data_IF_794552832496
#
_entry.id   IF_794552832496
#
_cell.length_a   1.000
_cell.length_b   1.000
_cell.length_c   1.000
_cell.angle_alpha   90.00
_cell.angle_beta   90.00
_cell.angle_gamma   90.00
#
_symmetry.space_group_name_H-M   'P 1'
#
loop_
_entity.id
_entity.type
_entity.pdbx_description
1 polymer ?
#
# COMPACT_ATOMS: atom_id res chain seq x y z
N UNK A 1 -5.74 15.43 5.07
CA UNK A 1 -7.15 15.90 6.24
C UNK A 1 -7.03 15.08 7.43
N UNK A 2 -7.20 15.53 8.53
CA UNK A 2 -6.82 14.86 9.32
C UNK A 2 -7.90 13.81 9.73
N UNK A 3 -8.21 12.31 9.87
CA UNK A 3 -9.03 11.54 9.73
C UNK A 3 -8.96 10.20 11.35
N UNK A 4 -9.86 10.60 11.82
CA UNK A 4 -10.10 9.41 13.28
C UNK A 4 -9.64 7.56 12.69
N UNK A 5 -10.13 7.44 11.10
CA UNK A 5 -10.04 6.35 10.98
C UNK A 5 -8.71 6.02 10.23
N UNK A 6 -7.88 6.96 10.18
CA UNK A 6 -6.20 6.70 9.84
C UNK A 6 -5.38 6.84 10.94
N UNK A 7 -5.89 7.05 11.97
CA UNK A 7 -4.94 7.25 13.37
C UNK A 7 -4.33 8.43 13.15
N UNK A 8 -4.27 9.20 12.21
CA UNK A 8 -3.87 10.69 12.49
C UNK A 8 -4.79 11.66 13.57
N UNK A 9 -5.44 11.32 14.18
CA UNK A 9 -6.18 11.70 15.39
C UNK A 9 -5.91 11.08 16.43
N UNK A 10 -5.14 11.22 17.23
CA UNK A 10 -4.87 10.51 18.52
C UNK A 10 -5.92 10.35 19.35
N UNK A 11 -6.65 9.86 20.12
CA UNK A 11 -7.34 9.70 21.05
C UNK A 11 -6.69 9.82 22.71
N UNK A 12 -5.67 9.85 22.68
CA UNK A 12 -4.62 9.44 23.82
C UNK A 12 -3.61 10.37 23.81
N UNK A 13 -3.49 11.65 24.60
CA UNK A 13 -1.55 12.30 24.35
C UNK A 13 -0.95 11.31 24.53
N UNK A 14 -0.64 10.14 24.84
CA UNK A 14 0.61 8.87 24.63
C UNK A 14 1.29 8.31 24.15
N UNK A 15 0.34 8.74 22.71
CA UNK A 15 0.39 7.78 21.60
C UNK A 15 0.79 9.11 20.28
N UNK A 16 0.73 10.11 20.81
CA UNK A 16 0.98 11.14 19.38
C UNK A 16 2.50 11.05 19.34
N UNK A 17 3.76 11.07 20.25
CA UNK A 17 5.01 10.74 19.32
C UNK A 17 5.84 10.08 18.62
N UNK A 18 4.56 8.50 18.98
CA UNK A 18 4.94 7.20 17.92
C UNK A 18 4.28 7.73 16.32
N UNK A 19 3.05 8.52 16.61
CA UNK A 19 2.89 8.60 15.20
C UNK A 19 3.09 9.75 14.87
N UNK A 20 4.07 10.86 15.47
CA UNK A 20 4.95 11.66 14.94
C UNK A 20 5.91 11.11 14.09
N UNK A 21 6.28 10.04 14.56
CA UNK A 21 7.35 9.77 14.36
C UNK A 21 7.45 8.59 13.31
N UNK A 22 6.02 7.86 12.92
CA UNK A 22 5.60 7.01 11.67
C UNK A 22 5.29 7.66 10.54
N UNK A 23 4.32 9.06 10.93
CA UNK A 23 4.31 9.82 9.48
C UNK A 23 5.60 10.34 9.02
N UNK A 24 6.32 10.80 9.80
CA UNK A 24 7.66 11.15 9.36
C UNK A 24 8.32 10.33 8.86
N UNK A 25 8.47 9.04 9.39
CA UNK A 25 8.93 7.73 8.12
C UNK A 25 8.49 7.50 7.27
N UNK A 26 7.05 8.64 6.41
CA UNK A 26 7.03 7.68 5.16
C UNK A 26 5.90 7.06 5.33
N UNK A 27 4.73 6.94 6.32
CA UNK A 27 3.94 6.11 6.61
C UNK A 27 3.14 6.57 5.60
N UNK A 28 2.66 5.61 4.36
CA UNK A 28 1.31 5.75 3.06
C UNK A 28 -0.37 5.42 3.67
N UNK A 29 -0.85 6.00 3.54
CA UNK A 29 -2.58 5.56 3.56
C UNK A 29 -3.04 5.45 2.50
N UNK A 30 -3.61 4.31 2.29
CA UNK A 30 -4.23 3.78 1.10
C UNK A 30 -6.14 4.17 1.31
N UNK A 31 -6.44 4.05 0.69
CA UNK A 31 -8.19 4.15 0.55
C UNK A 31 -8.64 3.73 -0.84
N UNK A 32 -10.04 2.76 -0.06
CA UNK A 32 -10.72 2.47 -1.71
C UNK A 32 -11.33 3.55 -2.56
N UNK A 33 -11.21 3.60 -3.68
CA UNK A 33 -12.52 4.63 -3.58
C UNK A 33 -13.82 4.38 -4.28
N UNK A 34 -14.67 4.65 -4.67
CA UNK A 34 -16.08 4.41 -5.05
C UNK A 34 -16.18 3.28 -6.43
N UNK A 35 -15.47 2.91 -7.43
CA UNK A 35 -14.94 1.81 -8.22
C UNK A 35 -14.41 0.98 -7.12
N UNK A 36 -13.83 0.81 -6.44
CA UNK A 36 -13.02 -0.28 -5.97
C UNK A 36 -11.79 -0.58 -6.49
N UNK A 37 -10.99 0.66 -6.99
CA UNK A 37 -10.11 0.40 -6.86
C UNK A 37 -8.85 1.40 -5.43
N UNK A 38 -7.61 0.44 -5.72
CA UNK A 38 -6.62 1.37 -4.62
C UNK A 38 -5.63 2.47 -5.67
N UNK A 39 -5.23 2.83 -5.48
CA UNK A 39 -4.29 3.97 -5.88
C UNK A 39 -2.89 4.49 -4.48
N UNK A 40 -1.56 3.70 -4.70
CA UNK A 40 -0.69 3.83 -3.79
C UNK A 40 0.48 4.18 -4.79
N UNK A 41 1.07 5.03 -4.46
CA UNK A 41 2.61 6.01 -5.03
C UNK A 41 3.55 4.78 -4.06
N UNK A 42 4.47 4.13 -4.68
CA UNK A 42 5.62 3.00 -4.41
C UNK A 42 6.75 4.13 -3.74
N UNK A 43 6.95 4.78 -4.80
CA UNK A 43 8.21 5.59 -4.63
C UNK A 43 8.66 6.94 -5.77
N UNK A 44 9.93 7.05 -5.88
CA UNK A 44 10.11 7.90 -7.20
C UNK A 44 11.25 7.51 -8.42
N UNK A 45 11.14 7.73 -9.39
CA UNK A 45 12.31 7.49 -10.12
C UNK A 45 13.72 7.53 -9.61
N UNK A 46 14.19 8.40 -8.31
CA UNK A 46 15.43 8.74 -8.03
C UNK A 46 15.39 7.63 -6.87
N UNK A 47 14.23 6.00 -6.49
CA UNK A 47 14.96 5.03 -5.74
C UNK A 47 15.37 4.31 -6.57
N UNK A 48 16.40 3.23 -6.13
CA UNK A 48 16.83 2.31 -6.41
C UNK A 48 15.90 1.02 -6.55
N UNK A 49 16.36 0.13 -7.93
CA UNK A 49 15.44 -0.71 -8.14
C UNK A 49 14.39 -1.70 -7.01
N UNK A 50 16.13 -1.91 -5.92
CA UNK A 50 15.87 -2.97 -4.71
C UNK A 50 14.99 -2.10 -4.03
N UNK A 51 14.86 -0.70 -3.60
CA UNK A 51 13.88 0.07 -2.99
C UNK A 51 12.28 -0.25 -3.58
N UNK A 52 12.10 0.17 -5.26
CA UNK A 52 11.16 0.01 -5.58
C UNK A 52 10.31 -1.32 -5.22
N UNK A 53 11.00 -2.46 -5.48
CA UNK A 53 10.52 -3.91 -5.26
C UNK A 53 10.40 -4.12 -4.04
N UNK A 54 10.34 -3.41 -2.92
CA UNK A 54 10.56 -3.62 -1.49
C UNK A 54 9.47 -3.03 -1.15
N UNK A 55 8.91 -1.82 -2.03
CA UNK A 55 7.92 -0.88 -1.29
C UNK A 55 6.63 -1.82 -1.89
N UNK A 56 7.07 -2.26 -3.13
CA UNK A 56 5.82 -3.10 -3.98
C UNK A 56 5.59 -4.21 -3.25
N UNK A 57 6.66 -5.04 -2.79
CA UNK A 57 5.47 -6.20 -2.22
C UNK A 57 5.29 -6.00 -1.12
N UNK A 58 5.77 -4.99 0.09
CA UNK A 58 4.86 -4.73 1.71
C UNK A 58 3.65 -3.52 0.98
N UNK A 59 3.33 -2.88 0.49
CA UNK A 59 1.92 -2.21 -0.34
C UNK A 59 1.35 -3.91 -0.29
N UNK A 60 1.50 -4.42 -1.57
CA UNK A 60 0.42 -5.51 -1.56
C UNK A 60 0.43 -6.76 -0.78
N UNK A 61 0.98 -6.78 -0.09
CA UNK A 61 0.90 -7.70 1.37
C UNK A 61 0.18 -7.09 2.63
N UNK A 62 0.50 -5.76 2.45
CA UNK A 62 -0.32 -5.23 3.16
C UNK A 62 -2.32 -4.90 2.66
N UNK A 63 -2.05 -4.91 1.55
CA UNK A 63 -3.35 -4.97 1.29
C UNK A 63 -4.62 -6.17 1.34
N UNK A 64 -3.18 -7.42 1.15
CA UNK A 64 -3.77 -8.49 1.20
C UNK A 64 -3.99 -8.68 2.37
N UNK A 65 -3.48 -8.43 3.40
CA UNK A 65 -4.06 -8.87 4.99
C UNK A 65 -5.08 -7.73 5.23
N UNK A 66 -5.58 -6.87 4.22
CA UNK A 66 -6.20 -5.93 4.62
C UNK A 66 -7.65 -6.31 4.38
N UNK A 67 -7.60 -7.42 3.38
CA UNK A 67 -8.91 -7.97 3.13
C UNK A 67 -9.56 -8.28 4.00
N UNK A 68 -11.12 -7.80 3.67
CA UNK A 68 -12.21 -8.00 4.74
C UNK A 68 -12.81 -9.54 4.57
N UNK A 69 -13.50 -9.98 5.80
CA UNK A 69 -13.62 -11.69 5.70
C UNK A 69 -15.08 -12.02 4.91
N UNK A 70 -15.80 -10.91 4.77
CA UNK A 70 -17.01 -10.68 3.85
C UNK A 70 -16.76 -10.81 2.15
N UNK A 71 -15.54 -10.81 1.94
CA UNK A 71 -15.12 -10.96 -0.08
C UNK A 71 -15.04 -12.59 -0.02
N UNK A 72 -15.93 -13.04 -0.81
CA UNK A 72 -15.58 -14.07 -1.63
C UNK A 72 -15.47 -14.47 -2.91
N UNK A 73 -13.97 -14.91 -3.12
CA UNK A 73 -13.28 -15.20 -4.26
C UNK A 73 -12.31 -14.45 -4.57
N UNK A 74 -12.11 -13.87 -6.11
CA UNK A 74 -10.47 -13.27 -6.16
C UNK A 74 -10.61 -11.95 -5.32
N UNK A 75 -9.65 -11.43 -4.58
CA UNK A 75 -9.71 -10.18 -3.40
C UNK A 75 -8.76 -9.07 -4.88
N UNK A 76 -7.44 -9.37 -5.58
CA UNK A 76 -7.12 -8.83 -6.71
C UNK A 76 -7.34 -9.40 -8.05
N UNK A 77 -8.24 -8.53 -9.00
CA UNK A 77 -8.56 -8.94 -9.82
C UNK A 77 -7.35 -8.15 -11.50
N UNK A 78 -6.94 -7.23 -11.31
CA UNK A 78 -5.78 -6.50 -12.13
C UNK A 78 -4.49 -5.51 -11.05
N UNK A 79 -3.81 -6.11 -11.56
CA UNK A 79 -2.30 -5.02 -10.90
C UNK A 79 -1.86 -3.84 -11.74
N UNK A 80 -1.63 -2.40 -12.04
CA UNK A 80 -0.85 -1.95 -13.09
C UNK A 80 0.02 -0.70 -12.30
N UNK A 81 1.56 -1.06 -12.69
CA UNK A 81 2.43 -0.18 -12.40
C UNK A 81 2.34 1.14 -14.11
N UNK A 82 2.15 2.54 -13.73
CA UNK A 82 2.24 2.90 -14.26
C UNK A 82 2.97 4.53 -13.42
N UNK A 83 4.41 4.97 -14.19
CA UNK A 83 4.06 6.46 -13.80
C UNK A 83 3.31 7.26 -13.91
N UNK A 84 4.27 8.83 -13.47
CA UNK A 84 2.84 9.59 -13.76
C UNK A 84 2.54 10.33 -14.90
N UNK A 85 3.86 10.04 -15.94
CA UNK A 85 3.66 10.58 -17.03
C UNK A 85 4.13 9.53 -17.86
N UNK A 86 3.44 8.40 -17.82
CA UNK A 86 3.52 7.36 -18.80
C UNK A 86 2.81 6.36 -19.18
N UNK A 87 2.79 5.53 -20.07
CA UNK A 87 2.04 4.12 -19.77
C UNK A 87 2.26 3.42 -19.05
N UNK A 88 0.61 2.54 -18.44
CA UNK A 88 1.02 1.39 -17.55
C UNK A 88 1.04 0.52 -18.01
N UNK A 89 1.74 -0.37 -17.36
CA UNK A 89 1.75 -2.08 -17.55
C UNK A 89 1.65 -2.65 -16.68
N UNK A 90 1.25 -3.50 -16.99
CA UNK A 90 0.16 -4.93 -16.54
C UNK A 90 1.15 -5.69 -15.71
N UNK A 91 1.12 -5.78 -14.41
CA UNK A 91 1.69 -6.65 -13.97
C UNK A 91 0.77 -8.01 -13.42
N UNK A 92 1.82 -9.05 -13.22
CA UNK A 92 1.02 -10.56 -13.30
C UNK A 92 0.53 -10.42 -11.85
N UNK A 93 -0.50 -10.83 -11.62
CA UNK A 93 -1.16 -10.98 -10.05
C UNK A 93 -0.67 -11.74 -9.23
N UNK A 94 -0.41 -13.17 -9.67
CA UNK A 94 -0.25 -14.29 -9.23
C UNK A 94 1.29 -14.10 -8.92
N UNK A 95 2.12 -14.50 -9.63
CA UNK A 95 3.62 -14.10 -9.10
C UNK A 95 4.27 -13.15 -8.18
N UNK A 96 3.36 -11.76 -8.57
CA UNK A 96 3.68 -10.50 -7.32
C UNK A 96 2.95 -10.77 -5.92
N UNK A 97 2.00 -12.10 -5.80
CA UNK A 97 1.92 -12.31 -4.49
C UNK A 97 2.27 -13.11 -3.78
N UNK A 98 2.56 -14.11 -4.64
CA UNK A 98 4.02 -14.80 -4.14
C UNK A 98 5.65 -14.39 -3.47
N UNK A 99 6.30 -13.63 -4.57
CA UNK A 99 6.76 -12.61 -4.24
C UNK A 99 6.58 -11.90 -3.23
N UNK A 100 5.66 -11.05 -2.83
CA UNK A 100 5.42 -10.48 -1.90
C UNK A 100 5.14 -11.15 -0.45
N UNK A 101 4.90 -12.19 -0.47
CA UNK A 101 4.58 -13.18 0.76
C UNK A 101 5.95 -13.59 0.96
N UNK A 102 6.63 -14.12 0.10
CA UNK A 102 8.25 -14.11 0.44
C UNK A 102 8.69 -13.70 0.98
N UNK A 103 8.64 -12.62 0.70
CA UNK A 103 9.99 -10.79 0.76
C UNK A 103 9.17 -11.19 2.83
N UNK A 104 7.94 -11.10 3.05
CA UNK A 104 8.14 -10.68 4.56
C UNK A 104 7.72 -11.83 5.42
N UNK A 105 8.21 -12.74 4.98
CA UNK A 105 8.74 -14.32 5.97
C UNK A 105 10.12 -13.94 6.29
#
# INVERSE_FOLDING_TARGET
MPNPRTGTVVRNPEDLPAVIREIKAGRVEFRNDRTGNIHIQIGRKSFTEEQLLENLYVAVDAIARARPAAVKGQFFRSMTIAPTMGPGIALDVATTLEEARAFVK
#
